data_IF_595656536400
#
_entry.id   IF_595656536400
#
_cell.length_a   1.000
_cell.length_b   1.000
_cell.length_c   1.000
_cell.angle_alpha   90.00
_cell.angle_beta   90.00
_cell.angle_gamma   90.00
#
_symmetry.space_group_name_H-M   'P 1'
#
loop_
_entity.id
_entity.type
_entity.pdbx_description
1 polymer ?
#
# COMPACT_ATOMS: atom_id res chain seq x y z
N UNK A 1 20.58 -1.01 5.59
CA UNK A 1 19.91 -0.69 6.13
C UNK A 1 19.49 -0.72 7.82
N UNK A 2 18.93 -2.16 8.04
CA UNK A 2 19.02 -2.70 9.37
C UNK A 2 20.18 -3.12 10.04
N UNK A 3 21.23 -3.71 9.19
CA UNK A 3 22.61 -3.96 9.87
C UNK A 3 23.68 -2.70 10.00
N UNK A 4 23.47 -1.96 9.34
CA UNK A 4 23.70 -0.45 10.11
C UNK A 4 22.57 0.24 11.01
N UNK A 5 22.49 -0.24 12.12
CA UNK A 5 21.45 0.24 13.07
C UNK A 5 20.41 1.48 12.54
N UNK A 6 20.06 1.34 11.28
CA UNK A 6 19.14 2.63 10.99
C UNK A 6 17.40 2.19 10.88
N UNK A 7 16.48 2.95 11.10
CA UNK A 7 15.02 2.52 11.43
C UNK A 7 14.92 2.58 9.77
N UNK A 8 13.86 1.65 9.66
CA UNK A 8 13.05 1.89 8.74
C UNK A 8 11.34 2.07 8.84
N UNK A 9 10.61 3.48 8.31
CA UNK A 9 9.50 3.50 8.04
C UNK A 9 8.91 2.38 6.91
N UNK A 10 7.82 1.87 7.29
CA UNK A 10 6.64 1.20 6.22
C UNK A 10 5.17 1.46 5.92
N UNK A 11 5.20 2.67 5.09
CA UNK A 11 3.83 3.11 5.13
C UNK A 11 2.97 2.55 4.74
N UNK A 12 1.62 1.88 4.96
CA UNK A 12 0.56 0.98 4.35
C UNK A 12 -0.63 2.01 4.58
N UNK A 13 -1.28 1.89 3.57
CA UNK A 13 -2.94 2.26 3.32
C UNK A 13 -3.75 1.85 4.75
N UNK A 14 -4.82 2.57 5.29
CA UNK A 14 -4.65 1.61 6.82
C UNK A 14 -5.80 0.33 6.56
N UNK A 15 -6.54 0.37 5.59
CA UNK A 15 -7.14 -1.17 5.14
C UNK A 15 -6.14 -2.45 4.70
N UNK A 16 -5.15 -1.71 4.50
CA UNK A 16 -3.93 -2.66 4.04
C UNK A 16 -2.93 -3.52 5.64
N UNK A 17 -2.97 -2.44 6.67
CA UNK A 17 -2.36 -3.03 8.02
C UNK A 17 -3.23 -3.86 8.51
N UNK A 18 -2.92 -4.89 8.01
CA UNK A 18 -3.86 -5.94 8.74
C UNK A 18 -2.87 -6.84 9.22
N UNK A 19 -3.50 -7.64 10.33
CA UNK A 19 -2.65 -8.75 10.88
C UNK A 19 -1.68 -9.68 10.26
N UNK A 20 -2.20 -10.15 9.39
CA UNK A 20 -1.60 -10.88 8.77
C UNK A 20 0.05 -10.13 8.01
N UNK A 21 0.02 -9.01 7.65
CA UNK A 21 1.20 -8.23 7.34
C UNK A 21 1.90 -8.10 8.23
N UNK A 22 1.52 -7.75 9.93
CA UNK A 22 2.42 -7.98 10.81
C UNK A 22 3.00 -9.01 11.15
N UNK A 23 1.92 -10.08 11.27
CA UNK A 23 2.61 -11.28 11.69
C UNK A 23 3.71 -11.63 10.55
N UNK A 24 3.65 -11.47 9.69
CA UNK A 24 4.66 -12.03 8.33
C UNK A 24 5.77 -11.10 8.32
N UNK A 25 5.76 -9.78 8.80
CA UNK A 25 6.81 -9.21 9.23
C UNK A 25 7.64 -9.13 10.53
N UNK A 26 6.69 -10.15 11.68
CA UNK A 26 7.36 -10.31 12.83
C UNK A 26 8.15 -11.29 12.72
N UNK A 27 7.91 -12.00 11.81
CA UNK A 27 8.56 -13.70 11.38
C UNK A 27 9.81 -13.27 10.85
N UNK A 28 10.44 -12.16 10.53
CA UNK A 28 11.45 -11.94 9.90
C UNK A 28 12.34 -10.78 10.83
N UNK A 29 11.59 -10.12 11.48
CA UNK A 29 12.47 -9.26 12.12
C UNK A 29 12.52 -8.99 13.49
N UNK A 30 11.04 -10.02 13.80
CA UNK A 30 10.83 -10.18 15.27
C UNK A 30 10.60 -8.91 16.38
N UNK A 31 11.19 -8.83 17.68
CA UNK A 31 10.51 -7.57 18.50
C UNK A 31 10.75 -6.34 17.48
N UNK A 32 11.48 -6.09 16.93
CA UNK A 32 12.30 -4.81 16.02
C UNK A 32 10.99 -4.05 15.51
N UNK A 33 9.95 -4.84 15.14
CA UNK A 33 8.81 -4.51 14.48
C UNK A 33 7.73 -3.81 15.60
N UNK A 34 7.73 -2.33 15.60
CA UNK A 34 6.87 -1.19 16.18
C UNK A 34 5.94 -1.09 14.84
N UNK A 35 4.25 -1.43 15.40
CA UNK A 35 2.97 -1.27 14.77
C UNK A 35 2.53 0.46 15.58
N UNK A 36 2.38 1.46 14.14
CA UNK A 36 0.92 2.24 14.64
C UNK A 36 0.22 2.73 14.05
N UNK A 37 -0.92 2.98 14.78
CA UNK A 37 -2.39 2.45 13.96
C UNK A 37 -3.47 3.84 14.85
N UNK A 38 -3.68 4.46 14.24
CA UNK A 38 -4.68 5.72 14.44
C UNK A 38 -6.07 5.09 15.22
N UNK A 39 -6.41 3.54 15.59
CA UNK A 39 -6.94 3.41 16.44
C UNK A 39 -6.28 3.02 18.17
N UNK A 40 -5.19 2.59 17.71
CA UNK A 40 -4.22 2.66 19.46
C UNK A 40 -5.07 4.12 20.42
N UNK A 41 -5.03 3.36 21.71
CA UNK A 41 -5.16 4.58 22.84
C UNK A 41 -3.83 5.23 22.53
N UNK A 42 -4.01 6.25 23.74
CA UNK A 42 -3.24 7.55 23.83
C UNK A 42 -1.86 6.74 24.91
N UNK A 43 -2.02 5.70 25.29
CA UNK A 43 -0.84 5.13 26.19
C UNK A 43 -0.07 3.89 25.00
N UNK A 44 -0.93 3.24 24.42
CA UNK A 44 -0.14 2.79 23.30
C UNK A 44 0.92 3.63 22.37
N UNK A 45 0.09 4.62 21.77
CA UNK A 45 0.96 5.29 20.98
C UNK A 45 2.56 6.11 21.53
N UNK A 46 1.94 6.67 23.01
CA UNK A 46 3.28 6.85 23.58
C UNK A 46 4.33 5.95 23.65
N UNK A 47 3.72 4.55 24.07
CA UNK A 47 4.78 3.41 24.44
C UNK A 47 5.33 3.44 22.94
N UNK A 48 4.68 3.61 21.68
CA UNK A 48 5.64 3.05 20.60
C UNK A 48 6.37 4.53 20.27
N UNK A 49 5.99 5.39 20.84
CA UNK A 49 6.70 7.03 20.30
C UNK A 49 8.15 7.02 21.42
N UNK A 50 8.22 6.28 22.22
CA UNK A 50 9.34 6.09 23.52
C UNK A 50 10.22 5.18 22.59
N UNK A 51 9.11 3.99 22.43
CA UNK A 51 10.34 3.13 21.81
C UNK A 51 11.03 3.48 20.14
N UNK A 52 10.43 4.44 19.50
CA UNK A 52 11.08 4.93 18.64
C UNK A 52 11.95 5.79 18.62
N UNK A 53 12.08 6.80 19.91
CA UNK A 53 12.53 7.48 20.00
C UNK A 53 13.63 7.21 20.56
N UNK A 54 13.74 5.74 21.10
CA UNK A 54 14.94 5.64 21.81
C UNK A 54 16.00 4.93 21.18
N UNK A 55 17.53 5.32 21.93
CA UNK A 55 18.66 4.66 21.19
C UNK A 55 19.00 3.51 21.26
N UNK A 56 18.61 2.56 22.43
CA UNK A 56 18.90 1.55 22.69
C UNK A 56 18.96 0.66 21.75
N UNK A 57 19.03 -1.12 22.70
CA UNK A 57 19.04 -2.07 21.60
C UNK A 57 17.43 -2.45 21.44
N UNK A 58 16.71 -2.04 22.38
CA UNK A 58 15.43 -2.03 22.59
C UNK A 58 13.88 -1.65 22.08
N UNK A 59 15.29 -0.54 21.32
CA UNK A 59 14.24 0.47 20.12
C UNK A 59 13.65 -0.46 18.73
N UNK A 60 12.36 -0.10 18.59
CA UNK A 60 11.64 -0.73 17.52
C UNK A 60 12.64 0.02 15.72
N UNK A 61 12.95 -0.79 15.17
CA UNK A 61 13.78 -0.80 14.09
C UNK A 61 12.76 -0.80 12.98
N UNK A 62 11.92 -1.43 12.66
CA UNK A 62 11.01 -1.55 11.53
C UNK A 62 9.20 -0.65 12.32
N UNK A 63 9.06 -0.11 11.53
CA UNK A 63 7.55 0.89 12.14
C UNK A 63 7.23 0.49 11.22
N UNK A 64 5.69 0.00 11.21
CA UNK A 64 4.84 0.00 10.50
C UNK A 64 3.87 0.95 10.69
N UNK A 65 3.36 1.64 9.76
CA UNK A 65 1.86 2.52 9.97
C UNK A 65 1.42 2.96 8.85
N UNK A 66 0.19 3.89 8.89
CA UNK A 66 -0.58 4.72 8.30
C UNK A 66 -0.53 5.81 7.97
N UNK A 67 -0.81 7.21 7.29
CA UNK A 67 -0.06 8.09 7.09
C UNK A 67 0.18 8.89 8.63
N UNK A 68 -0.37 8.50 9.77
CA UNK A 68 0.47 9.34 10.51
C UNK A 68 1.38 8.87 11.29
N UNK A 69 1.70 7.64 11.12
CA UNK A 69 3.34 7.09 11.40
C UNK A 69 4.47 8.17 10.96
N UNK A 70 4.09 9.00 9.95
CA UNK A 70 5.13 9.79 9.34
C UNK A 70 5.40 11.00 10.68
N UNK A 71 5.03 10.88 11.44
CA UNK A 71 5.15 11.82 12.57
C UNK A 71 6.18 11.69 14.11
N UNK A 72 6.33 9.94 14.11
CA UNK A 72 7.03 9.52 14.72
C UNK A 72 8.44 9.83 14.93
N UNK A 73 8.78 10.28 16.28
CA UNK A 73 9.94 10.76 16.75
C UNK A 73 11.37 9.71 15.82
N UNK A 74 11.81 9.49 14.74
CA UNK A 74 12.47 9.04 13.98
C UNK A 74 14.44 9.85 14.50
N UNK A 75 15.39 8.64 15.02
CA UNK A 75 16.40 9.38 15.27
C UNK A 75 17.58 8.99 14.37
N UNK A 76 17.71 7.84 13.68
CA UNK A 76 17.88 7.36 12.38
C UNK A 76 17.55 6.82 11.19
N UNK A 77 16.23 7.14 10.85
CA UNK A 77 15.68 6.73 9.66
C UNK A 77 16.84 6.50 8.47
N UNK A 78 16.74 5.09 7.88
CA UNK A 78 17.73 5.13 6.76
C UNK A 78 16.67 4.76 5.50
N UNK A 79 15.75 4.21 5.65
CA UNK A 79 14.55 4.02 4.71
C UNK A 79 13.05 4.17 4.87
N UNK A 80 12.70 4.72 4.12
CA UNK A 80 11.33 5.02 3.93
C UNK A 80 10.64 4.10 3.32
N UNK A 81 9.44 3.43 3.09
CA UNK A 81 8.45 2.60 1.86
C UNK A 81 7.11 3.17 2.06
N UNK A 82 6.51 3.24 1.17
CA UNK A 82 5.31 4.12 0.75
C UNK A 82 4.47 2.90 -0.18
N UNK A 83 3.69 2.01 0.24
CA UNK A 83 3.26 0.68 -0.71
C UNK A 83 2.08 1.62 -0.96
N UNK A 84 1.64 0.87 -2.26
CA UNK A 84 0.34 1.16 -2.70
C UNK A 84 -0.07 2.94 -2.61
N UNK A 85 1.19 3.57 -3.32
CA UNK A 85 1.61 4.99 -2.83
C UNK A 85 0.43 6.17 -3.84
N UNK A 86 0.03 5.39 -4.83
CA UNK A 86 -1.09 5.89 -5.00
C UNK A 86 -2.77 6.22 -4.43
N UNK A 87 -2.77 5.46 -3.25
CA UNK A 87 -3.78 5.16 -1.98
C UNK A 87 -4.37 6.78 -1.89
N UNK A 88 -5.43 6.85 -1.64
CA UNK A 88 -6.26 7.93 -1.49
C UNK A 88 -6.51 8.37 -0.07
N UNK A 89 -6.04 7.67 0.74
CA UNK A 89 -6.09 7.27 1.78
C UNK A 89 -4.40 8.15 2.57
N UNK A 90 -4.01 8.34 1.92
CA UNK A 90 -2.34 8.79 2.35
C UNK A 90 -2.68 10.15 2.29
N UNK A 91 -3.68 11.42 1.66
CA UNK A 91 -3.96 12.75 1.77
C UNK A 91 -4.90 12.74 3.11
N UNK A 92 -4.38 13.72 3.62
CA UNK A 92 -5.53 14.12 4.79
C UNK A 92 -6.24 14.84 4.27
N UNK A 93 -7.73 15.06 4.69
CA UNK A 93 -8.36 15.96 4.04
C UNK A 93 -8.98 16.98 5.53
N UNK A 94 -8.92 16.34 6.19
CA UNK A 94 -9.56 16.61 7.74
C UNK A 94 -8.95 15.68 8.86
N UNK A 95 -8.09 16.21 9.70
CA UNK A 95 -8.64 18.31 10.05
C UNK A 95 -7.36 18.72 9.59
N UNK A 96 -6.98 19.81 9.59
CA UNK A 96 -6.21 20.53 8.93
C UNK A 96 -4.55 20.16 10.72
N UNK A 97 -3.55 20.04 10.09
CA UNK A 97 -3.15 20.71 8.71
C UNK A 97 -3.37 19.53 7.22
N UNK A 98 -3.53 19.80 6.07
CA UNK A 98 -3.39 18.89 5.12
C UNK A 98 -2.22 18.58 4.43
N UNK A 99 -2.28 17.59 4.35
CA UNK A 99 -0.96 17.17 3.96
C UNK A 99 -1.32 15.62 2.79
N UNK A 100 -0.07 15.68 2.08
CA UNK A 100 0.26 14.29 1.34
C UNK A 100 1.02 13.49 1.28
N UNK A 101 0.60 12.26 2.73
CA UNK A 101 2.02 11.25 3.22
C UNK A 101 2.31 11.02 2.11
N UNK A 102 2.68 10.47 1.29
CA UNK A 102 3.32 10.54 0.04
C UNK A 102 4.24 10.93 0.19
N UNK A 103 4.23 12.47 -0.20
CA UNK A 103 4.87 13.52 -0.65
C UNK A 103 6.22 13.86 0.52
N UNK A 104 5.21 13.93 1.91
CA UNK A 104 5.55 14.34 2.76
C UNK A 104 6.82 12.99 3.89
N UNK A 105 6.52 12.03 3.32
CA UNK A 105 7.58 11.08 3.55
C UNK A 105 9.08 10.86 2.26
N UNK A 106 8.74 11.72 1.41
CA UNK A 106 10.16 11.98 0.51
C UNK A 106 10.51 13.38 1.33
N UNK A 107 10.12 14.20 1.67
CA UNK A 107 10.17 15.37 2.22
C UNK A 107 11.19 14.91 3.11
N UNK A 108 10.35 13.86 4.49
CA UNK A 108 11.05 13.42 5.75
C UNK A 108 12.26 12.79 5.35
N UNK A 109 12.65 12.00 4.15
CA UNK A 109 13.67 11.27 3.65
C UNK A 109 14.93 11.62 3.86
N UNK A 110 14.82 13.18 2.56
CA UNK A 110 15.23 14.00 2.68
C UNK A 110 15.92 14.69 3.88
N UNK A 111 14.97 15.06 4.65
CA UNK A 111 15.50 15.45 6.10
C UNK A 111 16.20 14.68 7.01
N UNK A 112 16.61 13.14 6.94
CA UNK A 112 17.19 12.13 7.53
C UNK A 112 18.19 11.70 6.76
N UNK A 113 18.71 12.05 5.67
CA UNK A 113 19.30 11.35 4.32
C UNK A 113 19.22 10.43 4.09
N UNK A 114 17.53 9.36 4.38
CA UNK A 114 17.40 8.57 3.90
C UNK A 114 16.77 8.15 2.31
N UNK A 115 16.65 7.28 2.20
CA UNK A 115 15.91 6.26 0.88
C UNK A 115 14.62 6.03 0.61
N UNK A 116 13.88 6.86 -0.25
CA UNK A 116 12.33 6.71 0.15
C UNK A 116 12.55 5.51 -1.20
N UNK A 117 11.12 4.53 -1.18
CA UNK A 117 10.89 3.65 -2.14
C UNK A 117 9.07 3.60 -2.05
N UNK A 118 8.75 4.07 -3.36
CA UNK A 118 7.14 4.19 -3.46
C UNK A 118 6.82 2.85 -4.50
N UNK A 119 5.94 2.25 -3.43
CA UNK A 119 5.22 1.11 -4.34
C UNK A 119 4.08 1.01 -4.49
N UNK A 120 4.08 0.25 -6.14
CA UNK A 120 2.31 0.21 -6.60
C UNK A 120 2.16 -0.46 -7.81
N UNK A 121 1.20 -0.80 -8.02
CA UNK A 121 0.80 -2.08 -9.13
C UNK A 121 0.14 -0.98 -10.57
N UNK A 122 -0.19 0.30 -9.83
CA UNK A 122 -0.70 1.64 -10.46
C UNK A 122 -0.34 2.77 -10.09
N UNK A 123 0.84 3.31 -10.28
CA UNK A 123 1.18 4.25 -9.93
C UNK A 123 1.17 5.50 -9.51
N UNK A 124 0.52 6.60 -9.15
CA UNK A 124 -0.02 7.60 -9.31
C UNK A 124 0.67 8.75 -10.81
N UNK A 125 -0.60 9.29 -11.54
CA UNK A 125 0.49 9.82 -12.20
C UNK A 125 1.56 10.94 -12.50
N UNK A 126 1.65 11.97 -11.17
CA UNK A 126 2.79 12.29 -10.88
C UNK A 126 3.77 11.60 -10.60
N UNK A 127 3.89 10.50 -9.91
CA UNK A 127 4.91 9.65 -9.47
C UNK A 127 5.57 9.04 -10.64
N UNK A 128 4.78 8.30 -11.80
CA UNK A 128 5.22 7.80 -13.28
C UNK A 128 5.90 9.19 -13.77
N UNK A 129 5.26 10.15 -14.16
CA UNK A 129 6.03 11.66 -14.74
C UNK A 129 6.95 11.83 -14.27
N UNK A 130 6.94 12.05 -13.03
CA UNK A 130 8.73 11.69 -12.26
C UNK A 130 9.79 10.62 -12.18
N UNK A 131 9.34 9.45 -13.10
CA UNK A 131 10.40 8.00 -13.24
C UNK A 131 10.54 8.85 -15.14
N UNK A 132 9.34 9.25 -15.40
CA UNK A 132 10.00 9.42 -17.20
C UNK A 132 10.71 10.87 -17.20
N UNK A 133 10.70 11.40 -16.19
CA UNK A 133 11.93 12.90 -16.19
C UNK A 133 13.12 12.49 -15.69
N UNK A 134 13.07 11.39 -15.18
CA UNK A 134 14.42 10.80 -14.82
C UNK A 134 14.66 11.29 -13.19
N UNK A 135 13.70 12.10 -12.61
CA UNK A 135 13.79 12.35 -11.25
C UNK A 135 13.49 11.18 -10.29
N UNK A 136 13.23 10.27 -10.67
CA UNK A 136 12.88 8.78 -9.66
C UNK A 136 13.41 7.59 -10.16
N UNK A 137 13.92 6.68 -9.75
CA UNK A 137 14.36 5.86 -10.49
C UNK A 137 13.13 4.50 -10.69
N UNK A 138 13.24 4.17 -11.57
CA UNK A 138 12.37 3.23 -11.66
C UNK A 138 12.20 1.84 -11.90
N UNK A 139 11.95 0.81 -11.31
CA UNK A 139 12.01 -0.83 -10.96
C UNK A 139 10.99 -1.30 -11.63
N UNK A 140 10.78 -2.24 -12.23
CA UNK A 140 9.13 -2.86 -12.37
C UNK A 140 9.70 -4.43 -13.06
N UNK A 141 8.58 -4.59 -12.18
CA UNK A 141 8.22 -6.40 -11.90
C UNK A 141 7.29 -6.94 -12.43
N UNK A 142 7.78 -7.52 -13.58
CA UNK A 142 6.31 -7.92 -14.60
C UNK A 142 5.97 -9.29 -14.16
N UNK A 143 7.12 -9.94 -13.62
CA UNK A 143 6.69 -11.36 -13.18
C UNK A 143 6.05 -11.55 -11.77
N UNK A 144 4.67 -11.89 -11.71
CA UNK A 144 4.25 -12.03 -10.63
C UNK A 144 4.75 -13.61 -9.81
N UNK A 145 4.34 -13.26 -8.64
CA UNK A 145 5.08 -14.40 -7.30
C UNK A 145 4.50 -15.74 -7.89
N UNK A 146 5.14 -16.86 -7.56
CA UNK A 146 4.11 -18.02 -8.39
C UNK A 146 3.53 -18.58 -9.64
N UNK A 147 4.35 -17.56 -10.33
CA UNK A 147 4.18 -17.90 -12.20
C UNK A 147 2.35 -17.36 -12.38
N UNK A 148 1.67 -16.73 -11.34
CA UNK A 148 0.66 -16.58 -11.56
C UNK A 148 0.35 -16.40 -13.02
N UNK A 149 -0.72 -16.44 -14.20
CA UNK A 149 -1.09 -15.56 -15.03
C UNK A 149 -1.75 -14.70 -14.90
N UNK A 150 -2.27 -13.79 -15.95
CA UNK A 150 -3.01 -12.41 -15.87
C UNK A 150 -4.31 -13.14 -16.12
N UNK A 151 -6.06 -12.67 -15.61
CA UNK A 151 -6.90 -12.93 -15.87
C UNK A 151 -7.21 -12.86 -17.35
N UNK A 152 -7.95 -13.42 -17.82
CA UNK A 152 -8.71 -13.59 -19.30
C UNK A 152 -9.73 -12.39 -18.84
N UNK A 153 -9.02 -11.43 -19.68
CA UNK A 153 -10.64 -10.26 -19.66
C UNK A 153 -11.14 -10.02 -20.94
N UNK A 154 -12.32 -10.20 -21.53
CA UNK A 154 -12.89 -10.58 -22.24
C UNK A 154 -14.00 -9.22 -22.26
N UNK A 155 -13.98 -8.02 -23.74
CA UNK A 155 -14.40 -6.94 -23.57
C UNK A 155 -16.00 -7.26 -24.49
N UNK A 156 -17.12 -6.96 -23.87
CA UNK A 156 -18.16 -6.76 -24.66
C UNK A 156 -18.79 -5.80 -25.01
N UNK A 157 -19.16 -5.38 -26.52
CA UNK A 157 -20.55 -4.02 -26.24
C UNK A 157 -21.30 -4.51 -26.43
N UNK A 158 -22.04 -3.85 -25.23
CA UNK A 158 -23.38 -4.23 -25.36
C UNK A 158 -24.14 -3.71 -25.92
N UNK A 159 -23.93 -2.50 -26.86
CA UNK A 159 -24.75 -1.23 -27.26
C UNK A 159 -25.13 -2.62 -28.96
N UNK A 160 -24.21 -3.29 -29.24
CA UNK A 160 -24.05 -4.30 -30.22
C UNK A 160 -25.08 -5.56 -29.97
N UNK A 161 -24.93 -5.94 -28.94
CA UNK A 161 -26.32 -7.18 -28.28
C UNK A 161 -27.60 -6.28 -28.23
N UNK A 162 -27.82 -5.38 -27.46
CA UNK A 162 -29.08 -4.52 -27.08
C UNK A 162 -29.81 -4.05 -28.37
N UNK A 163 -29.09 -3.62 -29.79
CA UNK A 163 -29.81 -3.13 -31.16
C UNK A 163 -30.46 -4.47 -31.56
N UNK A 164 -29.79 -5.78 -31.19
CA UNK A 164 -30.98 -7.36 -31.78
C UNK A 164 -31.89 -7.50 -31.02
N UNK A 165 -32.27 -6.83 -29.85
CA UNK A 165 -33.26 -7.60 -28.71
C UNK A 165 -33.68 -6.32 -29.01
N UNK A 166 -35.34 -6.10 -28.27
CA UNK A 166 -36.50 -4.93 -27.99
C UNK A 166 -36.08 -4.59 -26.84
N UNK A 167 -35.82 -5.60 -25.54
CA UNK A 167 -35.46 -5.21 -24.34
C UNK A 167 -33.64 -4.98 -23.95
N UNK A 168 -33.71 -4.19 -23.75
CA UNK A 168 -32.06 -3.88 -22.76
C UNK A 168 -31.95 -4.52 -21.80
N UNK A 169 -30.89 -5.47 -21.82
CA UNK A 169 -30.40 -5.86 -20.85
C UNK A 169 -29.42 -5.02 -19.88
N UNK A 170 -28.59 -5.08 -18.92
CA UNK A 170 -27.80 -4.60 -18.47
C UNK A 170 -26.43 -5.60 -18.08
N UNK A 171 -26.60 -6.59 -18.54
CA UNK A 171 -25.67 -8.72 -18.65
C UNK A 171 -25.49 -8.67 -19.92
N UNK A 172 -24.55 -8.88 -20.45
CA UNK A 172 -24.20 -9.50 -21.50
C UNK A 172 -24.69 -10.73 -21.82
N UNK A 173 -24.69 -11.31 -23.06
CA UNK A 173 -25.11 -13.14 -22.90
C UNK A 173 -23.79 -14.15 -22.41
N UNK A 174 -22.22 -13.55 -23.09
CA UNK A 174 -21.15 -13.98 -22.63
C UNK A 174 -21.10 -13.54 -20.78
N UNK A 175 -21.41 -12.97 -19.85
CA UNK A 175 -21.68 -12.68 -18.68
C UNK A 175 -22.57 -13.79 -18.50
N UNK A 176 -23.78 -13.90 -18.46
CA UNK A 176 -24.47 -15.29 -18.14
C UNK A 176 -24.22 -16.48 -17.97
N UNK A 177 -23.63 -16.63 -19.21
CA UNK A 177 -23.30 -18.12 -19.40
C UNK A 177 -22.11 -18.40 -18.64
N UNK A 178 -21.23 -17.36 -18.59
CA UNK A 178 -20.01 -17.78 -17.74
C UNK A 178 -20.31 -17.75 -16.24
N UNK A 179 -21.49 -17.28 -16.17
CA UNK A 179 -22.02 -16.98 -14.30
C UNK A 179 -22.44 -18.58 -14.23
N UNK A 180 -23.47 -18.63 -15.26
CA UNK A 180 -24.18 -20.35 -15.09
C UNK A 180 -23.05 -21.33 -15.04
N UNK A 181 -21.81 -21.40 -15.69
CA UNK A 181 -20.85 -21.80 -15.66
C UNK A 181 -20.20 -22.57 -14.59
N UNK A 182 -19.83 -21.18 -13.94
CA UNK A 182 -19.00 -21.11 -12.47
C UNK A 182 -20.16 -21.83 -11.49
N UNK A 183 -21.68 -21.47 -11.63
CA UNK A 183 -22.12 -21.76 -10.52
C UNK A 183 -22.19 -23.53 -10.62
N UNK A 184 -22.43 -23.57 -11.87
CA UNK A 184 -22.47 -25.48 -12.30
C UNK A 184 -21.48 -26.24 -11.25
N UNK A 185 -20.33 -25.40 -11.16
CA UNK A 185 -18.84 -26.22 -11.18
C UNK A 185 -18.68 -25.54 -9.44
N UNK A 186 -19.90 -25.27 -9.00
CA UNK A 186 -19.77 -24.50 -7.58
C UNK A 186 -18.23 -23.97 -7.39
N UNK A 187 -18.14 -22.68 -8.14
CA UNK A 187 -16.99 -21.58 -8.27
C UNK A 187 -17.58 -20.70 -7.46
N UNK A 188 -17.10 -19.69 -7.12
CA UNK A 188 -17.28 -18.10 -6.70
C UNK A 188 -17.61 -17.40 -7.63
N UNK A 189 -18.04 -16.66 -7.53
CA UNK A 189 -18.55 -15.06 -8.29
C UNK A 189 -18.57 -13.89 -7.82
N UNK A 190 -17.96 -12.58 -8.50
CA UNK A 190 -17.88 -11.60 -7.70
C UNK A 190 -18.07 -10.92 -8.94
N UNK A 191 -19.28 -9.88 -8.96
CA UNK A 191 -20.01 -8.96 -9.93
C UNK A 191 -20.01 -7.56 -9.21
#
# INVERSE_FOLDING_TARGET
VLEEGKQVLYLLPEIALTTQIIHRLRTYFGNKVGVYHSRFSEFERVEIWQHVSDKTSDSYRVIIGARSALFLPFNNLGLIIVDEEHDMSYKQFEPSPHYQARDSAIVLAKLHEAKTLLGSATPAIETYNNTAREKYGLVSLYQRYGGVELPNIKIVDLRKENRKKQNYTLYSKPLLESITQALAKKEQIIL
#
